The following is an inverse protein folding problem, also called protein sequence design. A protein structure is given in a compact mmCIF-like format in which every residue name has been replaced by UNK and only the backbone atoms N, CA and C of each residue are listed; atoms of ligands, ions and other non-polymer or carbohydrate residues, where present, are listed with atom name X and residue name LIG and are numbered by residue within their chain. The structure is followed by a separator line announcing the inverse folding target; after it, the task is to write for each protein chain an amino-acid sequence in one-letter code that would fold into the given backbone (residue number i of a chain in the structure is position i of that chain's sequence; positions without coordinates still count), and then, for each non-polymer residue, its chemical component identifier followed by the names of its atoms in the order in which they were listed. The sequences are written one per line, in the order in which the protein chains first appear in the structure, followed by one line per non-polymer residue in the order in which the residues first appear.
data_IF_082289438066
#
_entry.id   IF_082289438066
#
_cell.length_a   1.000
_cell.length_b   1.000
_cell.length_c   1.000
_cell.angle_alpha   90.00
_cell.angle_beta   90.00
_cell.angle_gamma   90.00
#
_symmetry.space_group_name_H-M   'P 1'
#
loop_
_entity.id
_entity.type
_entity.pdbx_description
1 polymer ?
#
# COMPACT_ATOMS: atom_id res chain seq x y z
N UNK A 1 -24.11 13.16 4.92
CA UNK A 1 -24.33 11.73 5.65
C UNK A 1 -24.64 11.21 4.01
N UNK A 2 -23.86 10.39 3.47
CA UNK A 2 -23.57 9.68 1.97
C UNK A 2 -23.11 8.24 2.38
N UNK A 3 -23.43 7.64 3.42
CA UNK A 3 -22.41 6.49 4.25
C UNK A 3 -23.47 4.93 3.68
N UNK A 4 -23.53 4.72 2.43
CA UNK A 4 -24.50 3.66 2.16
C UNK A 4 -23.22 2.89 1.20
N UNK A 5 -22.60 1.96 1.69
CA UNK A 5 -22.32 1.22 0.41
C UNK A 5 -23.13 0.46 -0.97
N UNK A 6 -22.65 1.80 -1.92
CA UNK A 6 -23.01 1.90 -3.13
C UNK A 6 -22.97 -0.33 -3.98
N UNK A 7 -24.21 -0.38 -4.92
CA UNK A 7 -23.66 -1.25 -5.64
C UNK A 7 -21.93 -2.28 -6.06
N UNK A 8 -21.18 -0.69 -6.55
CA UNK A 8 -20.29 -1.22 -6.89
C UNK A 8 -19.21 -1.00 -5.92
N UNK A 9 -19.49 -0.66 -4.36
CA UNK A 9 -18.51 -0.95 -3.10
C UNK A 9 -18.69 -2.35 -2.79
N UNK A 10 -19.84 -3.21 -2.52
CA UNK A 10 -20.16 -3.86 -2.41
C UNK A 10 -20.07 -5.34 -3.32
N UNK A 11 -19.92 -4.97 -4.42
CA UNK A 11 -19.15 -5.66 -5.49
C UNK A 11 -17.58 -5.68 -5.37
N UNK A 12 -17.25 -4.81 -5.55
CA UNK A 12 -16.14 -4.97 -5.11
C UNK A 12 -15.34 -5.68 -3.56
N UNK A 13 -15.97 -5.55 -2.64
CA UNK A 13 -15.77 -6.13 -0.98
C UNK A 13 -16.16 -7.61 -1.51
N UNK A 14 -17.00 -7.85 -2.26
CA UNK A 14 -17.13 -9.73 -2.54
C UNK A 14 -16.35 -10.39 -3.39
N UNK A 15 -15.66 -9.13 -4.36
CA UNK A 15 -14.55 -9.58 -5.50
C UNK A 15 -13.49 -9.88 -4.21
N UNK A 16 -13.20 -9.01 -3.74
CA UNK A 16 -11.90 -9.01 -2.63
C UNK A 16 -11.87 -10.18 -1.97
N UNK A 17 -13.30 -10.51 -1.26
CA UNK A 17 -13.53 -11.71 -0.22
C UNK A 17 -12.62 -12.92 -0.70
N UNK A 18 -13.51 -12.88 -2.48
CA UNK A 18 -13.41 -14.48 -3.06
C UNK A 18 -11.92 -14.64 -3.39
N UNK A 19 -11.34 -13.45 -4.29
CA UNK A 19 -10.04 -13.33 -4.46
C UNK A 19 -8.71 -14.22 -3.37
N UNK A 20 -9.21 -13.00 -1.80
CA UNK A 20 -8.41 -13.57 -0.70
C UNK A 20 -8.94 -15.14 -0.38
N UNK A 21 -10.11 -15.26 -0.33
CA UNK A 21 -10.12 -17.00 0.46
C UNK A 21 -10.11 -17.70 -0.65
N UNK A 22 -9.67 -17.89 -2.09
CA UNK A 22 -9.73 -19.09 -2.72
C UNK A 22 -7.98 -18.95 -3.07
N UNK A 23 -7.32 -17.78 -2.89
CA UNK A 23 -6.01 -17.53 -2.93
C UNK A 23 -5.69 -18.33 -1.32
N UNK A 24 -6.13 -17.97 -0.60
CA UNK A 24 -5.39 -18.87 0.81
C UNK A 24 -6.24 -20.14 1.14
N UNK A 25 -7.49 -20.50 0.31
CA UNK A 25 -8.01 -21.56 0.45
C UNK A 25 -6.58 -22.44 -0.32
N UNK A 26 -6.28 -22.03 -1.54
CA UNK A 26 -5.34 -22.82 -2.56
C UNK A 26 -3.84 -23.29 -1.82
N UNK A 27 -3.30 -22.15 -1.07
CA UNK A 27 -2.24 -21.80 -0.53
C UNK A 27 -1.45 -22.69 0.71
N UNK A 28 -2.87 -22.62 1.75
CA UNK A 28 -3.08 -23.00 2.93
C UNK A 28 -1.96 -21.99 3.75
N UNK A 29 -1.36 -22.30 4.80
CA UNK A 29 -0.97 -21.05 6.05
C UNK A 29 0.32 -21.20 5.46
N UNK A 30 0.83 -21.17 4.18
CA UNK A 30 2.06 -20.13 3.80
C UNK A 30 2.50 -19.42 3.95
N UNK A 31 4.01 -18.65 4.00
CA UNK A 31 4.31 -17.38 4.50
C UNK A 31 3.98 -16.45 4.28
N UNK A 32 3.15 -16.12 2.90
CA UNK A 32 2.49 -15.31 2.17
C UNK A 32 0.90 -15.58 2.41
N UNK A 33 0.86 -16.69 2.82
CA UNK A 33 -0.76 -16.51 3.50
C UNK A 33 -0.96 -16.11 4.43
N UNK A 34 0.15 -16.34 5.29
CA UNK A 34 0.21 -15.36 6.64
C UNK A 34 0.51 -14.30 6.91
N UNK A 35 0.94 -13.40 5.87
CA UNK A 35 1.51 -12.25 5.55
C UNK A 35 0.25 -11.35 5.20
N UNK A 36 -0.65 -11.61 3.98
CA UNK A 36 -2.02 -11.73 3.55
C UNK A 36 -2.90 -11.56 4.78
N UNK A 37 -3.29 -12.03 5.97
CA UNK A 37 -3.79 -12.35 6.88
C UNK A 37 -3.43 -11.30 8.17
N UNK A 38 -2.44 -11.48 8.62
CA UNK A 38 -1.69 -10.41 8.90
C UNK A 38 -2.19 -8.60 8.43
N UNK A 39 -1.99 -8.02 7.45
CA UNK A 39 -2.30 -7.20 6.71
C UNK A 39 -3.39 -7.12 6.67
N UNK A 40 -4.74 -8.12 6.20
CA UNK A 40 -5.98 -8.27 6.30
C UNK A 40 -6.50 -7.63 6.89
N UNK A 41 -6.17 -8.33 8.51
CA UNK A 41 -6.50 -8.24 9.74
C UNK A 41 -6.13 -6.76 10.74
N UNK A 42 -4.73 -6.14 10.10
CA UNK A 42 -4.44 -4.61 10.18
C UNK A 42 -5.33 -3.82 9.47
N UNK A 43 -6.09 -4.06 8.42
CA UNK A 43 -7.03 -3.32 7.80
C UNK A 43 -8.35 -3.30 8.54
N UNK A 44 -8.64 -3.70 9.01
CA UNK A 44 -9.91 -4.64 9.80
C UNK A 44 -9.75 -4.06 11.46
N UNK A 45 -8.73 -3.97 11.75
CA UNK A 45 -8.46 -3.31 13.05
C UNK A 45 -8.38 -1.56 12.84
N UNK A 46 -7.65 -1.07 11.91
CA UNK A 46 -7.84 0.57 11.48
C UNK A 46 -9.22 0.49 11.03
N UNK A 47 -9.78 -0.43 10.42
CA UNK A 47 -11.76 0.07 10.14
C UNK A 47 -11.81 0.50 11.59
N UNK A 48 -12.32 -0.69 13.00
CA UNK A 48 -12.58 -0.34 13.82
C UNK A 48 -12.31 0.68 14.43
N UNK A 49 -10.65 1.20 14.79
CA UNK A 49 -10.36 1.79 15.67
C UNK A 49 -10.24 3.27 14.70
N UNK A 50 -11.21 3.30 13.54
CA UNK A 50 -11.58 4.59 12.65
C UNK A 50 -11.41 5.84 12.94
N UNK A 51 -11.97 6.16 13.97
CA UNK A 51 -12.58 7.46 14.39
C UNK A 51 -11.77 7.93 15.51
N UNK A 52 -10.78 7.26 16.25
CA UNK A 52 -9.32 7.58 16.71
C UNK A 52 -8.45 7.90 15.88
N UNK A 53 -8.15 6.99 15.20
CA UNK A 53 -6.70 7.16 14.10
C UNK A 53 -7.15 7.83 12.75
N UNK A 54 -8.29 8.34 12.55
CA UNK A 54 -8.13 9.35 11.79
C UNK A 54 -8.54 10.99 12.45
N UNK A 55 -8.11 11.06 13.52
CA UNK A 55 -7.83 12.07 14.40
C UNK A 55 -6.46 11.84 14.65
N UNK A 56 -5.60 11.24 14.09
CA UNK A 56 -4.17 11.28 15.01
C UNK A 56 -3.38 12.37 13.90
N UNK A 57 -2.40 12.88 14.39
CA UNK A 57 -1.25 14.09 14.50
C UNK A 57 -2.45 15.50 13.65
N UNK A 58 -3.37 15.88 14.61
CA UNK A 58 -4.27 17.08 14.02
C UNK A 58 -3.58 18.16 14.01
N UNK A 59 -1.93 18.29 14.44
CA UNK A 59 -1.74 19.52 14.78
C UNK A 59 -0.87 19.67 13.53
N UNK A 60 0.04 18.30 12.52
CA UNK A 60 0.32 18.51 11.71
C UNK A 60 -0.37 18.80 10.07
N UNK A 61 0.11 19.96 9.39
CA UNK A 61 -0.48 20.32 8.24
C UNK A 61 -1.25 19.14 6.88
N UNK A 62 -2.06 18.89 6.47
CA UNK A 62 -2.57 18.26 5.83
C UNK A 62 -2.12 17.42 5.02
N UNK A 63 -1.16 18.01 4.10
CA UNK A 63 -0.08 16.77 3.27
C UNK A 63 0.87 16.08 4.27
N UNK A 64 1.65 16.81 5.57
CA UNK A 64 2.26 15.91 6.28
C UNK A 64 1.89 14.66 6.79
N UNK A 65 0.38 15.31 7.79
CA UNK A 65 -0.92 14.38 8.15
C UNK A 65 -0.79 13.32 7.17
N UNK A 66 -1.10 13.44 5.64
CA UNK A 66 -1.03 11.93 4.96
C UNK A 66 0.19 11.23 4.62
N UNK A 67 1.16 11.81 4.35
CA UNK A 67 2.06 11.60 4.18
C UNK A 67 2.94 10.55 5.81
N UNK A 68 2.81 11.38 6.84
CA UNK A 68 3.60 10.66 8.02
C UNK A 68 2.58 9.36 8.47
N UNK A 69 1.40 9.64 8.02
CA UNK A 69 0.42 8.35 8.67
C UNK A 69 0.66 7.46 7.72
N UNK A 70 0.48 7.52 6.36
CA UNK A 70 1.08 6.50 5.14
C UNK A 70 2.28 5.94 5.81
N UNK A 71 3.07 6.72 5.80
CA UNK A 71 4.39 6.27 5.94
C UNK A 71 4.62 5.18 7.21
N UNK A 72 3.84 5.30 8.19
CA UNK A 72 3.53 4.74 9.48
C UNK A 72 3.01 3.64 9.65
N UNK A 73 2.04 3.21 8.59
CA UNK A 73 1.02 2.36 8.31
C UNK A 73 2.45 1.45 7.33
N UNK A 74 2.75 2.12 5.92
CA UNK A 74 3.79 1.03 5.52
C UNK A 74 4.69 0.32 5.93
N UNK A 75 5.64 1.09 6.96
CA UNK A 75 6.21 0.39 8.01
C UNK A 75 6.14 -0.63 8.69
N UNK A 76 4.88 -0.70 9.24
CA UNK A 76 4.33 -1.82 9.70
C UNK A 76 3.99 -2.64 8.67
N UNK A 77 3.55 -2.47 8.03
CA UNK A 77 3.11 -3.70 6.75
C UNK A 77 4.45 -3.67 5.93
N UNK A 78 5.31 -3.50 5.70
CA UNK A 78 6.69 -4.18 5.80
C UNK A 78 7.15 -4.96 6.49
N UNK A 79 6.94 -4.62 7.84
CA UNK A 79 7.16 -5.46 9.10
C UNK A 79 6.28 -7.18 8.87
N UNK A 80 5.19 -7.26 8.34
CA UNK A 80 4.93 -8.03 8.01
C UNK A 80 5.50 -8.97 6.98
N UNK A 81 5.84 -7.98 6.41
CA UNK A 81 6.57 -8.74 4.87
C UNK A 81 7.77 -9.20 5.36
N UNK A 82 8.54 -8.83 6.12
CA UNK A 82 9.61 -9.55 6.69
C UNK A 82 9.68 -10.90 6.93
N UNK A 83 8.54 -11.73 7.41
CA UNK A 83 8.73 -12.73 7.05
C UNK A 83 8.54 -13.68 5.75
N UNK A 84 7.80 -13.10 4.55
CA UNK A 84 8.10 -13.39 3.25
C UNK A 84 8.99 -13.24 2.00
N UNK A 85 8.44 -11.81 1.83
CA UNK A 85 9.49 -10.75 1.09
C UNK A 85 9.62 -9.58 1.14
N UNK A 86 10.71 -9.30 2.10
CA UNK A 86 11.33 -8.21 2.33
C UNK A 86 11.72 -8.01 0.93
N UNK A 87 12.39 -5.92 1.21
CA UNK A 87 12.94 -5.96 -0.22
C UNK A 87 14.06 -5.93 -1.43
N UNK A 88 15.30 -7.06 -0.02
CA UNK A 88 15.91 -7.81 -0.29
C UNK A 88 15.84 -8.98 0.49
N UNK A 89 15.94 -10.41 -0.28
CA UNK A 89 15.48 -11.31 0.34
C UNK A 89 16.74 -11.90 1.34
N UNK A 90 17.82 -11.63 1.33
CA UNK A 90 18.96 -11.35 2.55
C UNK A 90 18.73 -10.81 3.56
N UNK A 91 17.96 -9.84 3.55
CA UNK A 91 16.89 -9.41 5.15
C UNK A 91 15.98 -10.24 5.61
N UNK A 92 15.03 -11.41 5.10
CA UNK A 92 14.18 -12.25 5.29
C UNK A 92 14.82 -12.49 7.14
N UNK A 93 13.05 -12.36 7.91
CA UNK A 93 13.27 -12.61 9.30
C UNK A 93 12.92 -14.04 9.22
N UNK A 94 13.35 -15.39 9.78
CA UNK A 94 12.74 -16.57 9.65
C UNK A 94 12.78 -17.19 11.82
N UNK A 95 12.45 -18.11 11.83
CA UNK A 95 12.64 -18.71 13.27
C UNK A 95 14.06 -19.29 13.78
N UNK A 96 15.05 -18.40 12.81
CA UNK A 96 16.68 -18.60 13.31
C UNK A 96 17.54 -17.20 13.43
N UNK A 97 16.06 -16.23 13.22
CA UNK A 97 16.73 -15.04 13.28
C UNK A 97 16.42 -14.38 14.62
N UNK A 98 17.48 -14.41 15.58
CA UNK A 98 18.06 -13.64 16.16
C UNK A 98 17.02 -12.56 17.07
N UNK A 99 16.50 -11.41 18.19
CA UNK A 99 15.67 -10.41 17.88
C UNK A 99 16.81 -8.97 17.52
N UNK A 100 17.60 -9.00 18.18
CA UNK A 100 18.95 -8.08 17.08
C UNK A 100 18.91 -7.97 15.79
N UNK A 101 18.82 -9.24 15.57
CA UNK A 101 19.31 -9.27 13.86
C UNK A 101 17.99 -9.64 13.19
N UNK A 102 16.74 -9.56 13.93
CA UNK A 102 15.15 -9.32 13.48
C UNK A 102 15.00 -8.13 13.22
N UNK A 103 15.49 -6.87 14.24
CA UNK A 103 15.04 -5.63 14.31
C UNK A 103 16.42 -4.77 13.58
N UNK A 104 17.66 -5.32 13.65
CA UNK A 104 18.90 -4.66 12.36
C UNK A 104 18.12 -4.74 11.09
N UNK A 105 17.33 -6.00 10.29
CA UNK A 105 17.05 -6.30 9.09
C UNK A 105 16.13 -5.81 8.41
N UNK A 106 15.23 -5.55 9.77
CA UNK A 106 13.84 -4.83 9.47
C UNK A 106 13.58 -3.01 9.47
N UNK A 107 15.23 -2.79 10.36
CA UNK A 107 15.47 -1.02 10.43
C UNK A 107 16.19 -0.84 8.66
N UNK A 108 17.28 -2.03 8.49
CA UNK A 108 17.50 -1.61 7.16
C UNK A 108 16.43 -1.78 5.88
N UNK A 109 15.69 -2.86 5.69
CA UNK A 109 14.78 -2.79 4.73
C UNK A 109 14.12 -1.30 4.91
N UNK A 110 13.38 -0.97 5.60
CA UNK A 110 12.80 0.21 6.02
C UNK A 110 13.83 1.85 5.55
N UNK A 111 14.80 1.41 5.46
CA UNK A 111 16.11 2.64 5.00
C UNK A 111 16.12 2.74 3.74
N UNK A 112 16.13 1.39 3.04
CA UNK A 112 15.70 1.53 1.63
C UNK A 112 13.76 1.47 1.25
N UNK A 113 13.03 1.30 1.89
CA UNK A 113 11.81 1.27 1.74
C UNK A 113 10.94 2.47 1.90
N UNK A 114 11.55 3.18 3.01
CA UNK A 114 11.16 4.41 3.59
C UNK A 114 10.88 5.82 2.92
N UNK A 115 12.45 5.83 2.32
CA UNK A 115 12.49 7.13 0.58
C UNK A 115 11.39 6.82 0.06
N UNK A 116 10.78 5.44 -0.24
CA UNK A 116 10.37 5.36 -1.60
C UNK A 116 8.82 5.49 -1.29
N UNK A 117 8.33 4.97 -0.24
CA UNK A 117 7.06 5.51 0.72
C UNK A 117 6.69 6.81 0.62
N UNK A 118 7.88 8.03 1.03
CA UNK A 118 7.71 9.65 0.96
C UNK A 118 7.27 9.55 -0.12
N UNK A 119 7.93 9.61 -1.51
CA UNK A 119 8.05 9.62 -2.90
C UNK A 119 6.62 8.99 -3.25
N UNK A 120 5.65 8.20 -2.91
CA UNK A 120 4.83 7.92 -3.53
C UNK A 120 3.64 8.35 -2.97
N UNK A 121 3.86 8.62 -1.64
CA UNK A 121 2.54 9.09 -0.91
C UNK A 121 2.47 10.65 -1.27
N UNK A 122 3.80 11.50 -1.60
CA UNK A 122 3.79 13.10 -1.91
C UNK A 122 3.32 13.02 -3.13
N UNK A 123 3.45 11.83 -4.28
CA UNK A 123 2.94 11.71 -5.64
C UNK A 123 1.33 11.67 -5.29
N UNK A 124 0.63 10.69 -4.51
CA UNK A 124 -0.53 10.54 -4.62
C UNK A 124 -1.23 12.03 -4.08
N UNK A 125 -0.74 12.60 -2.55
CA UNK A 125 -1.05 13.75 -2.17
C UNK A 125 -0.98 14.77 -3.60
N UNK A 126 -0.15 15.02 -3.78
CA UNK A 126 -0.17 15.91 -5.17
C UNK A 126 -1.41 15.83 -5.96
N UNK A 127 -2.08 14.92 -6.62
CA UNK A 127 -3.46 14.26 -7.01
C UNK A 127 -4.67 14.35 -5.99
N UNK A 128 -4.62 14.18 -4.70
CA UNK A 128 -5.39 13.99 -4.15
C UNK A 128 -5.95 15.86 -3.43
N UNK A 129 -4.79 16.57 -3.61
CA UNK A 129 -5.04 18.30 -3.23
C UNK A 129 -5.46 18.68 -4.40
N UNK A 130 -5.38 17.91 -5.23
CA UNK A 130 -5.49 18.83 -6.82
C UNK A 130 -6.86 18.46 -7.47
N UNK A 131 -7.47 17.35 -7.01
CA UNK A 131 -8.75 16.93 -7.97
C UNK A 131 -9.81 16.00 -6.50
N UNK A 132 -10.97 16.25 -6.87
CA UNK A 132 -11.72 15.90 -5.96
C UNK A 132 -11.96 14.15 -6.18
N UNK A 133 -11.53 13.38 -5.34
CA UNK A 133 -11.63 12.01 -5.37
C UNK A 133 -13.09 11.74 -4.44
N UNK A 134 -14.32 10.64 -4.79
CA UNK A 134 -14.62 10.31 -4.05
C UNK A 134 -14.36 9.12 -3.08
N UNK A 135 -14.57 8.38 -2.31
CA UNK A 135 -13.95 7.45 -1.24
C UNK A 135 -13.73 6.16 -1.99
N UNK A 136 -14.64 6.05 -3.01
CA UNK A 136 -14.67 4.29 -3.62
C UNK A 136 -13.81 4.95 -4.62
N UNK A 137 -13.76 5.87 -5.33
CA UNK A 137 -12.74 5.73 -7.13
C UNK A 137 -11.39 6.34 -6.22
N UNK A 138 -11.09 7.13 -4.65
CA UNK A 138 -9.84 7.03 -4.65
C UNK A 138 -9.12 5.30 -4.32
N UNK A 139 -10.14 4.81 -3.39
CA UNK A 139 -9.97 3.36 -3.06
C UNK A 139 -9.31 2.44 -4.09
N UNK A 140 -10.26 2.48 -4.95
CA UNK A 140 -10.06 1.48 -6.02
C UNK A 140 -9.03 2.10 -7.06
N UNK A 141 -8.82 2.93 -7.55
CA UNK A 141 -7.84 3.70 -8.27
C UNK A 141 -6.14 3.86 -7.64
N UNK A 142 -6.51 4.60 -6.43
CA UNK A 142 -4.71 4.31 -5.93
C UNK A 142 -4.14 3.48 -5.49
N UNK A 143 -5.21 2.08 -5.05
CA UNK A 143 -4.96 0.62 -4.66
C UNK A 143 -4.55 -0.02 -6.16
N UNK A 144 -5.31 0.63 -7.04
CA UNK A 144 -5.01 -0.05 -8.36
C UNK A 144 -3.41 0.11 -8.66
N UNK A 145 -3.31 1.65 -8.47
CA UNK A 145 -2.25 2.41 -9.11
C UNK A 145 -0.86 1.73 -8.61
N UNK A 146 -0.93 1.47 -7.07
CA UNK A 146 0.53 1.27 -6.13
C UNK A 146 0.48 -0.48 -6.47
N UNK A 147 -1.12 -1.32 -6.53
CA UNK A 147 -0.48 -2.55 -6.91
C UNK A 147 -0.24 -2.98 -8.18
N UNK A 148 -0.32 -2.15 -9.34
CA UNK A 148 0.17 -2.46 -10.61
C UNK A 148 1.76 -1.98 -10.53
N UNK A 149 2.17 -0.71 -9.78
CA UNK A 149 3.67 0.21 -9.78
C UNK A 149 4.66 -0.64 -9.27
N UNK A 150 3.99 -1.13 -8.14
CA UNK A 150 5.25 -2.21 -7.23
C UNK A 150 5.18 -3.65 -7.69
N UNK A 151 5.30 -3.94 -8.62
CA UNK A 151 5.76 -4.87 -10.26
C UNK A 151 4.64 -5.86 -10.69
N UNK A 152 3.36 -5.73 -10.24
CA UNK A 152 1.78 -6.18 -10.94
C UNK A 152 1.74 -5.43 -12.00
N UNK A 153 3.15 -4.40 -12.96
CA UNK A 153 2.20 -4.17 -14.32
C UNK A 153 3.67 -5.98 -14.97
N UNK A 154 4.58 -6.18 -14.76
CA UNK A 154 4.84 -6.92 -15.25
C UNK A 154 4.29 -8.52 -15.12
N UNK A 155 4.02 -8.63 -13.68
CA UNK A 155 3.10 -9.98 -13.31
C UNK A 155 2.31 -10.27 -14.04
N UNK A 156 1.26 -9.19 -14.49
CA UNK A 156 -0.27 -9.33 -14.58
C UNK A 156 -0.41 -9.08 -16.50
N UNK A 157 1.32 -8.61 -17.39
CA UNK A 157 1.44 -8.98 -18.38
C UNK A 157 1.42 -10.32 -18.79
N UNK A 158 2.19 -10.99 -18.26
CA UNK A 158 2.77 -12.89 -18.03
C UNK A 158 1.49 -13.39 -17.77
N UNK A 159 0.66 -12.79 -17.01
CA UNK A 159 -0.54 -13.90 -16.53
C UNK A 159 -1.75 -12.73 -16.44
N UNK A 160 -2.75 -12.39 -17.90
CA UNK A 160 -3.40 -11.49 -17.72
C UNK A 160 -4.80 -11.71 -16.80
N UNK A 161 -4.72 -13.43 -16.87
CA UNK A 161 -5.95 -14.21 -16.05
C UNK A 161 -5.70 -13.46 -14.41
N UNK A 162 -4.98 -13.76 -13.88
CA UNK A 162 -4.66 -13.14 -12.77
C UNK A 162 -5.15 -11.68 -12.10
N UNK A 163 -5.47 -11.14 -13.27
CA UNK A 163 -6.40 -9.92 -12.56
C UNK A 163 -7.63 -10.26 -11.83
N UNK A 164 -8.41 -11.31 -12.07
CA UNK A 164 -9.60 -11.54 -11.55
C UNK A 164 -8.59 -11.89 -9.64
N UNK A 165 -7.70 -11.60 -8.90
CA UNK A 165 -7.14 -11.72 -7.87
C UNK A 165 -6.46 -10.67 -7.44
N UNK A 166 -6.80 -9.53 -8.50
CA UNK A 166 -6.32 -7.99 -8.13
C UNK A 166 -6.23 -7.52 -6.74
N UNK A 167 -7.66 -7.52 -6.37
CA UNK A 167 -7.67 -6.73 -4.88
C UNK A 167 -6.64 -7.45 -3.81
N UNK A 168 -6.42 -8.83 -4.20
CA UNK A 168 -5.23 -9.18 -3.33
C UNK A 168 -4.13 -9.04 -3.31
N UNK A 169 -3.13 -8.17 -3.85
CA UNK A 169 -2.37 -7.38 -4.36
C UNK A 169 -2.76 -5.92 -3.46
N UNK A 170 -3.50 -5.40 -3.71
CA UNK A 170 -4.46 -4.28 -3.69
C UNK A 170 -4.42 -3.84 -1.87
N UNK A 171 -4.87 -4.89 -0.97
CA UNK A 171 -5.04 -4.83 -0.29
C UNK A 171 -3.94 -4.87 1.05
N UNK A 172 -2.88 -4.87 0.46
CA UNK A 172 -1.39 -4.05 0.99
C UNK A 172 -2.00 -2.53 0.93
N UNK A 173 -2.23 -2.09 -0.50
CA UNK A 173 -2.25 -0.55 -0.07
C UNK A 173 -3.41 0.58 0.23
N UNK A 174 -4.62 -1.15 0.09
CA UNK A 174 -5.82 -0.29 1.40
C UNK A 174 -5.36 -0.05 2.84
N UNK A 175 -4.53 -0.92 3.35
CA UNK A 175 -3.72 -1.31 4.50
C UNK A 175 -2.67 0.39 5.05
N UNK A 176 -2.53 0.91 3.25
CA UNK A 176 -1.22 1.86 4.00
C UNK A 176 -1.74 3.45 3.24
N UNK A 177 -3.01 3.55 2.53
CA UNK A 177 -3.08 4.58 1.97
C UNK A 177 -4.85 5.06 2.52
N UNK A 178 -5.79 4.05 2.34
CA UNK A 178 -6.90 4.35 3.18
C UNK A 178 -7.32 5.33 4.24
N UNK A 179 -6.45 4.84 5.41
CA UNK A 179 -6.55 5.93 6.80
C UNK A 179 -6.15 6.90 6.06
N UNK A 180 -5.28 6.97 5.97
CA UNK A 180 -3.89 8.52 5.22
C UNK A 180 -5.66 9.56 4.58
N UNK A 181 -5.93 8.89 3.39
CA UNK A 181 -6.90 9.62 3.03
C UNK A 181 -8.58 10.54 3.54
N UNK A 182 -8.53 9.70 4.19
CA UNK A 182 -9.69 9.63 5.33
C UNK A 182 -9.30 10.33 6.44
N UNK A 183 -8.22 10.91 7.11
CA UNK A 183 -7.55 11.48 7.65
C UNK A 183 -7.25 12.84 7.85
N UNK A 184 -7.55 13.68 6.33
CA UNK A 184 -7.29 14.53 5.60
C UNK A 184 -8.35 15.10 4.77
N UNK A 185 -9.35 13.97 4.69
CA UNK A 185 -10.14 14.49 3.19
C UNK A 185 -10.98 15.75 3.57
N UNK A 186 -11.49 15.86 4.70
CA UNK A 186 -12.18 17.17 5.42
C UNK A 186 -11.37 18.61 5.38
N UNK A 187 -10.12 18.50 5.02
CA UNK A 187 -9.24 19.54 4.77
C UNK A 187 -9.02 20.00 3.42
N UNK A 188 -9.26 18.61 2.12
CA UNK A 188 -9.43 18.95 0.96
C UNK A 188 -9.97 20.20 0.61
N UNK A 189 -9.46 20.76 -0.54
CA UNK A 189 -10.20 21.90 -1.30
C UNK A 189 -11.51 21.41 -1.93
N UNK A 190 -12.60 22.62 -1.11
CA UNK A 190 -14.01 22.30 -1.55
C UNK A 190 -13.86 22.14 -3.38
N UNK A 191 -13.55 23.15 -4.30
CA UNK A 191 -13.87 23.56 -5.09
C UNK A 191 -12.99 22.57 -6.75
N UNK A 192 -12.12 21.69 -5.93
CA UNK A 192 -11.50 20.68 -6.63
C UNK A 192 -12.07 20.04 -7.80
N UNK A 193 -11.58 20.29 -8.71
CA UNK A 193 -12.38 19.69 -10.33
C UNK A 193 -12.59 18.01 -10.15
N UNK A 194 -13.51 17.73 -10.79
CA UNK A 194 -13.48 16.36 -10.89
C UNK A 194 -13.36 16.10 -12.12
N UNK A 195 -12.15 16.10 -12.97
CA UNK A 195 -11.68 16.04 -14.52
C UNK A 195 -11.03 15.03 -14.40
N UNK A 196 -11.03 14.23 -16.12
CA UNK A 196 -10.82 13.00 -16.45
C UNK A 196 -9.07 12.57 -15.74
N UNK A 197 -8.21 14.06 -15.95
CA UNK A 197 -6.92 14.02 -15.62
C UNK A 197 -6.30 13.36 -14.20
N UNK A 198 -7.49 13.46 -13.00
CA UNK A 198 -7.39 12.70 -11.65
C UNK A 198 -6.99 11.24 -12.17
N UNK A 199 -7.24 11.25 -13.56
CA UNK A 199 -6.67 9.79 -13.15
C UNK A 199 -5.54 9.08 -13.76
N UNK A 200 -4.38 10.37 -13.77
CA UNK A 200 -2.93 10.73 -14.36
C UNK A 200 -2.16 10.44 -13.05
N UNK A 201 -3.25 9.68 -11.42
CA UNK A 201 -2.74 9.06 -10.92
C UNK A 201 -1.99 8.33 -10.70
N UNK A 202 -2.70 6.72 -11.56
CA UNK A 202 -2.44 5.71 -11.83
C UNK A 202 -0.83 5.63 -12.64
N UNK A 203 -0.90 6.68 -13.62
CA UNK A 203 0.49 6.03 -14.49
C UNK A 203 1.94 7.20 -13.79
N UNK A 204 1.54 7.97 -12.90
CA UNK A 204 2.10 8.58 -11.75
C UNK A 204 2.93 7.89 -11.49
N UNK A 205 1.83 7.08 -10.36
CA UNK A 205 2.20 6.21 -9.37
C UNK A 205 2.99 5.06 -9.54
N UNK A 206 2.80 4.36 -10.88
CA UNK A 206 3.56 3.20 -11.87
C UNK A 206 4.62 3.87 -12.07
N UNK A 207 4.89 5.07 -12.84
CA UNK A 207 6.24 5.79 -12.93
C UNK A 207 7.26 5.99 -11.52
N UNK A 208 6.73 6.14 -10.52
CA UNK A 208 7.08 6.55 -9.38
C UNK A 208 8.01 5.18 -8.59
N UNK A 209 7.27 4.05 -8.84
CA UNK A 209 7.85 3.06 -8.08
C UNK A 209 8.52 2.45 -8.84
N UNK A 210 8.57 2.62 -10.40
CA UNK A 210 9.59 2.26 -11.28
C UNK A 210 10.67 2.78 -10.71
N UNK A 211 10.63 4.09 -10.53
CA UNK A 211 12.04 5.11 -10.74
C UNK A 211 12.29 4.54 -8.91
N UNK A 212 11.85 4.78 -7.98
CA UNK A 212 11.97 4.13 -6.57
C UNK A 212 12.62 2.66 -6.49
N UNK A 213 12.12 1.68 -7.35
CA UNK A 213 12.75 0.21 -7.45
C UNK A 213 14.28 -0.22 -8.30
N UNK A 214 14.29 1.00 -9.00
CA UNK A 214 15.46 0.97 -9.79
C UNK A 214 16.28 1.55 -8.99
N UNK A 215 16.39 2.22 -8.27
CA UNK A 215 16.91 3.31 -7.11
C UNK A 215 17.20 2.45 -5.76
N UNK A 216 16.48 1.51 -5.61
CA UNK A 216 16.60 0.84 -4.18
C UNK A 216 17.65 -0.62 -4.63
N UNK A 217 17.04 -1.21 -5.58
CA UNK A 217 18.28 -2.17 -6.48
C UNK A 217 19.56 -1.47 -6.93
N UNK A 218 19.83 -0.63 -7.58
CA UNK A 218 20.95 0.23 -7.79
C UNK A 218 21.63 0.02 -6.10
N UNK A 219 21.09 0.83 -5.26
CA UNK A 219 21.83 1.26 -4.38
C UNK A 219 22.21 0.11 -3.41
N UNK A 220 20.87 -1.41 -3.76
CA UNK A 220 21.15 -2.46 -3.13
C UNK A 220 22.44 -2.97 -3.05
N UNK A 221 22.98 -3.62 -4.64
CA UNK A 221 23.81 -3.46 -5.72
C UNK A 221 25.18 -3.00 -4.69
N UNK A 222 25.43 -1.31 -4.59
CA UNK A 222 26.58 -1.08 -4.28
C UNK A 222 26.73 -1.48 -2.78
N UNK A 223 25.48 -1.80 -1.93
CA UNK A 223 25.96 -2.52 -0.78
C UNK A 223 25.95 -3.75 -0.64
N UNK A 224 26.04 -4.61 -1.88
CA UNK A 224 26.20 -5.90 -1.57
C UNK A 224 24.65 -6.81 -0.94
N UNK A 225 23.71 -6.42 -1.43
CA UNK A 225 22.81 -6.79 -1.27
C UNK A 225 21.80 -7.68 -2.48
N UNK A 226 22.16 -7.38 -3.71
CA UNK A 226 22.18 -8.17 -5.07
C UNK A 226 23.12 -8.13 -5.58
N UNK A 227 23.03 -9.44 -6.13
CA UNK A 227 24.71 -9.95 -7.25
C UNK A 227 23.94 -8.95 -8.63
N UNK A 228 25.02 -8.55 -8.69
CA UNK A 228 25.84 -8.07 -10.05
C UNK A 228 24.94 -8.52 -11.35
#
# INVERSE_FOLDING_TARGET
MENRFGPAARLYCLWAALAIGVSIAQAGLAVESVTRLLVVGFLLLQFVMRPMLVRALPSCAPKWRFVLIGMLLAALVEGFHMISMPVFGALRIGGETGIAGALRNYALDLAFTLPGYLAIFSTIWFFVNRYRYALWDYIVTAGFAQAIGDGGLFFFWNAPGMLLFLPYPMSNYHAINVLPFLAVREHLPADAPRRASRYLIVPAVIVTYLACGATIRLVGRYFGFEAG
#
